data_IF_877631377001
#
_entry.id   IF_877631377001
#
_cell.length_a   1.000
_cell.length_b   1.000
_cell.length_c   1.000
_cell.angle_alpha   90.00
_cell.angle_beta   90.00
_cell.angle_gamma   90.00
#
_symmetry.space_group_name_H-M   'P 1'
#
loop_
_entity.id
_entity.type
_entity.pdbx_description
1 polymer ?
#
# COMPACT_ATOMS: atom_id res chain seq x y z
N UNK A 1 -7.86 -8.37 3.09
CA UNK A 1 -7.73 -8.14 1.67
C UNK A 1 -8.09 -6.69 1.09
N UNK A 2 -6.94 -5.94 0.99
CA UNK A 2 -7.48 -5.08 -0.21
C UNK A 2 -6.60 -5.29 -1.60
N UNK A 3 -7.16 -6.16 -2.32
CA UNK A 3 -7.29 -5.74 -3.61
C UNK A 3 -6.29 -4.31 -4.24
N UNK A 4 -5.57 -5.14 -5.40
CA UNK A 4 -4.99 -4.38 -6.79
C UNK A 4 -6.33 -4.36 -7.63
N UNK A 5 -7.27 -3.53 -7.44
CA UNK A 5 -8.20 -3.59 -8.69
C UNK A 5 -8.54 -2.27 -8.93
N UNK A 6 -8.21 -1.67 -10.03
CA UNK A 6 -8.20 -0.58 -10.62
C UNK A 6 -7.71 0.44 -10.13
N UNK A 7 -6.40 1.08 -10.68
CA UNK A 7 -5.38 2.27 -11.14
C UNK A 7 -5.84 3.18 -10.18
N UNK A 8 -5.85 2.25 -8.91
CA UNK A 8 -6.21 3.77 -7.94
C UNK A 8 -5.31 3.31 -6.32
N UNK A 9 -4.76 4.42 -5.80
CA UNK A 9 -3.67 4.23 -5.03
C UNK A 9 -4.28 4.13 -3.61
N UNK A 10 -4.11 3.34 -3.01
CA UNK A 10 -4.75 3.06 -1.49
C UNK A 10 -3.78 3.58 -0.36
N UNK A 11 -3.72 4.39 0.57
CA UNK A 11 -3.20 4.48 1.68
C UNK A 11 -3.50 3.85 3.22
N UNK A 12 -3.04 2.71 3.57
CA UNK A 12 -3.06 1.88 4.87
C UNK A 12 -2.47 2.39 5.89
N UNK A 13 -3.11 2.97 7.21
CA UNK A 13 -2.89 3.50 8.57
C UNK A 13 -3.94 2.76 9.57
N UNK A 14 -2.34 2.05 10.51
CA UNK A 14 -2.67 0.43 11.41
C UNK A 14 -2.18 1.66 12.53
N UNK A 15 -3.46 1.43 13.66
CA UNK A 15 -3.27 1.66 14.88
C UNK A 15 -2.96 0.04 15.89
N UNK A 16 -1.78 -0.06 16.40
CA UNK A 16 -2.07 -0.78 17.43
C UNK A 16 -2.50 -2.56 16.86
N UNK A 17 -2.06 -2.59 15.76
CA UNK A 17 -2.40 -3.79 14.46
C UNK A 17 -3.91 -4.04 14.22
N UNK A 18 -4.76 -2.79 14.76
CA UNK A 18 -6.06 -2.31 14.04
C UNK A 18 -6.09 -1.79 12.85
N UNK A 19 -7.19 -1.90 12.14
CA UNK A 19 -7.43 -1.51 10.79
C UNK A 19 -8.20 0.35 11.38
N UNK A 20 -7.57 0.85 11.32
CA UNK A 20 -8.35 2.41 11.38
C UNK A 20 -8.93 3.16 9.87
N UNK A 21 -8.45 3.31 8.42
CA UNK A 21 -9.05 3.68 8.12
C UNK A 21 -8.09 3.63 6.32
N UNK A 22 -8.89 3.61 5.23
CA UNK A 22 -8.48 3.38 4.14
C UNK A 22 -9.29 4.77 3.64
N UNK A 23 -8.00 5.37 2.99
CA UNK A 23 -8.08 6.43 1.33
C UNK A 23 -8.06 5.77 0.02
N UNK A 24 -8.70 5.99 -0.71
CA UNK A 24 -8.83 5.82 -2.36
C UNK A 24 -8.52 7.12 -2.94
N UNK A 25 -7.35 7.47 -3.55
CA UNK A 25 -6.26 8.59 -4.05
C UNK A 25 -6.69 8.13 -5.59
N UNK A 26 -6.79 9.20 -6.57
CA UNK A 26 -6.69 9.64 -7.96
C UNK A 26 -5.57 8.81 -8.45
N UNK A 27 -4.43 9.78 -8.23
CA UNK A 27 -2.84 8.63 -8.97
C UNK A 27 -2.24 9.14 -7.43
N UNK A 28 -0.80 8.33 -7.73
CA UNK A 28 0.21 8.17 -6.77
C UNK A 28 1.51 9.89 -6.49
N UNK A 29 0.70 11.05 -6.93
CA UNK A 29 1.29 11.81 -6.60
C UNK A 29 1.02 12.59 -5.14
N UNK A 30 2.44 13.25 -5.22
CA UNK A 30 2.56 13.51 -3.37
C UNK A 30 1.41 14.88 -3.50
N UNK A 31 0.90 15.28 -4.03
CA UNK A 31 -0.58 16.37 -4.15
C UNK A 31 -2.06 15.41 -3.61
N UNK A 32 -2.08 15.15 -4.79
CA UNK A 32 -3.35 13.31 -4.07
C UNK A 32 -2.67 12.58 -2.86
N UNK A 33 -1.81 12.57 -2.14
CA UNK A 33 -1.26 11.92 -0.84
C UNK A 33 -1.18 12.55 0.39
N UNK A 34 -0.85 14.08 -0.23
CA UNK A 34 -1.10 15.11 0.76
C UNK A 34 -2.35 14.85 1.46
N UNK A 35 -3.24 15.31 0.41
CA UNK A 35 -4.70 15.64 0.28
C UNK A 35 -4.98 14.37 1.27
N UNK A 36 -5.02 13.02 1.32
CA UNK A 36 -5.39 12.19 1.95
C UNK A 36 -4.61 11.91 3.10
N UNK A 37 -3.38 11.98 3.40
CA UNK A 37 -2.88 12.08 4.29
C UNK A 37 -3.67 13.28 5.60
N UNK A 38 -3.71 14.57 4.53
CA UNK A 38 -4.62 15.59 5.36
C UNK A 38 -5.68 14.90 6.28
N UNK A 39 -6.76 14.16 5.25
CA UNK A 39 -7.97 13.67 5.45
C UNK A 39 -7.90 12.44 6.78
N UNK A 40 -6.97 12.40 6.67
CA UNK A 40 -6.81 11.03 7.32
C UNK A 40 -6.75 11.89 8.94
N UNK A 41 -5.57 12.58 8.94
CA UNK A 41 -4.99 13.32 10.25
C UNK A 41 -6.29 14.34 11.02
N UNK A 42 -7.21 14.86 9.84
CA UNK A 42 -8.55 15.32 10.17
C UNK A 42 -9.40 14.68 11.03
N UNK A 43 -9.39 13.21 10.37
CA UNK A 43 -10.44 12.43 11.03
C UNK A 43 -10.00 11.77 11.83
N UNK A 44 -8.66 11.54 12.39
CA UNK A 44 -8.09 10.28 13.55
C UNK A 44 -7.46 11.61 14.58
N UNK A 45 -7.99 11.86 15.53
CA UNK A 45 -7.19 12.88 16.43
C UNK A 45 -6.22 11.81 16.86
N UNK A 46 -6.17 10.70 17.06
CA UNK A 46 -4.47 9.76 17.38
C UNK A 46 -3.44 9.53 16.60
N UNK A 47 -3.67 10.19 15.39
CA UNK A 47 -2.94 10.13 14.41
C UNK A 47 -1.23 9.88 14.81
N UNK A 48 -0.65 10.54 15.71
CA UNK A 48 0.61 10.89 16.30
C UNK A 48 1.16 9.77 16.81
N UNK A 49 0.29 9.07 16.85
CA UNK A 49 0.03 7.48 18.12
C UNK A 49 0.79 6.16 16.67
N UNK A 50 0.58 6.45 15.45
CA UNK A 50 1.32 6.06 14.16
C UNK A 50 2.57 5.27 14.66
N UNK A 51 3.11 4.46 14.44
CA UNK A 51 4.40 3.80 14.49
C UNK A 51 4.81 3.19 13.54
N UNK A 52 3.72 2.67 12.12
CA UNK A 52 4.07 1.92 11.15
C UNK A 52 3.21 2.50 10.14
N UNK A 53 4.13 2.74 9.47
CA UNK A 53 3.17 2.98 7.70
C UNK A 53 3.48 1.67 6.88
N UNK A 54 2.06 0.89 5.93
CA UNK A 54 2.63 -0.03 5.45
C UNK A 54 2.94 0.15 3.59
N UNK A 55 3.02 0.08 3.10
CA UNK A 55 3.35 0.96 1.46
C UNK A 55 3.73 -0.23 0.58
N UNK A 56 3.35 -0.30 -0.57
CA UNK A 56 3.53 -0.76 -2.25
C UNK A 56 5.45 -1.13 -1.89
N UNK A 57 5.71 -1.72 -2.80
CA UNK A 57 7.23 -1.95 -2.82
C UNK A 57 7.51 -0.59 -4.61
N UNK A 58 6.85 -0.60 -4.93
CA UNK A 58 6.62 0.70 -5.63
C UNK A 58 6.43 2.27 -5.49
N UNK A 59 6.03 2.35 -4.39
CA UNK A 59 5.43 3.61 -3.64
C UNK A 59 6.30 4.73 -3.71
N UNK A 60 6.26 5.50 -4.81
CA UNK A 60 7.36 6.87 -4.79
C UNK A 60 7.75 7.72 -3.95
N UNK A 61 6.54 7.97 -3.25
CA UNK A 61 5.87 9.04 -2.19
C UNK A 61 6.49 8.96 -0.76
N UNK A 62 7.43 7.92 -0.55
CA UNK A 62 8.24 7.89 0.96
C UNK A 62 8.54 9.23 1.47
N UNK A 63 9.36 9.94 0.99
CA UNK A 63 9.86 11.21 1.60
C UNK A 63 8.95 12.12 2.01
N UNK A 64 7.75 12.19 1.60
CA UNK A 64 6.44 12.89 1.75
C UNK A 64 5.85 12.15 3.42
N UNK A 65 5.78 10.84 3.13
CA UNK A 65 5.07 10.28 4.52
C UNK A 65 6.28 10.10 5.57
N UNK A 66 7.43 10.16 5.30
CA UNK A 66 8.39 10.71 6.89
C UNK A 66 7.93 12.08 7.16
N UNK A 67 7.95 12.92 6.56
CA UNK A 67 8.02 14.05 6.68
C UNK A 67 6.00 14.20 7.50
N UNK A 68 5.28 13.76 7.46
CA UNK A 68 3.99 13.88 7.56
C UNK A 68 3.84 13.18 8.92
N UNK A 69 4.80 11.67 8.71
CA UNK A 69 4.64 11.02 10.14
C UNK A 69 5.73 10.62 10.81
N UNK A 70 6.91 12.01 11.51
CA UNK A 70 7.82 11.45 11.60
C UNK A 70 7.92 10.36 12.62
N UNK A 71 6.93 10.41 13.34
CA UNK A 71 6.99 9.30 14.73
C UNK A 71 6.64 8.28 13.83
N UNK A 72 6.88 7.80 12.76
CA UNK A 72 5.87 6.11 12.21
C UNK A 72 7.30 5.92 11.22
N UNK A 73 7.58 4.60 11.61
CA UNK A 73 8.72 3.79 10.35
C UNK A 73 7.42 3.83 9.63
N UNK A 74 8.24 3.56 8.02
CA UNK A 74 7.81 3.13 6.76
C UNK A 74 8.17 1.55 6.68
N UNK A 75 7.71 0.23 6.34
CA UNK A 75 7.54 -0.76 6.19
C UNK A 75 6.93 -1.08 4.44
N UNK A 76 7.65 -1.83 3.98
CA UNK A 76 6.91 -2.63 2.91
C UNK A 76 6.27 -3.61 3.14
N UNK A 77 5.07 -3.83 2.80
CA UNK A 77 4.15 -4.36 2.99
C UNK A 77 4.54 -6.26 2.24
N UNK A 78 4.67 -6.89 3.28
CA UNK A 78 5.06 -8.55 3.42
C UNK A 78 3.72 -9.28 2.11
N UNK A 79 2.93 -8.78 1.85
CA UNK A 79 1.74 -9.04 1.12
C UNK A 79 2.01 -9.06 -0.34
N UNK A 80 2.73 -7.49 -0.67
CA UNK A 80 3.11 -7.53 -1.97
C UNK A 80 4.58 -7.77 -2.34
N UNK A 81 4.75 -7.72 -1.41
CA UNK A 81 6.75 -8.68 -1.58
C UNK A 81 6.36 -10.26 -1.95
N UNK A 82 5.57 -10.93 -1.04
CA UNK A 82 5.43 -12.51 -1.41
C UNK A 82 4.52 -12.58 -3.06
N UNK A 83 3.32 -11.80 -3.05
CA UNK A 83 2.76 -11.55 -4.53
C UNK A 83 3.95 -11.38 -5.74
N UNK A 84 4.99 -10.52 -5.19
CA UNK A 84 5.89 -10.27 -6.35
C UNK A 84 6.98 -11.45 -6.44
N UNK A 85 7.52 -12.01 -5.46
CA UNK A 85 8.35 -12.96 -5.65
C UNK A 85 8.02 -13.83 -6.09
N UNK A 86 6.47 -14.60 -6.01
CA UNK A 86 5.96 -15.33 -6.48
C UNK A 86 5.60 -15.24 -8.42
N UNK A 87 5.50 -14.36 -8.54
CA UNK A 87 5.10 -14.05 -9.87
C UNK A 87 6.43 -13.68 -10.71
N UNK A 88 7.76 -13.53 -10.15
CA UNK A 88 8.78 -13.54 -10.56
C UNK A 88 10.03 -14.71 -10.81
N UNK A 89 9.34 -15.72 -9.71
CA UNK A 89 9.58 -17.08 -9.60
C UNK A 89 8.63 -18.04 -11.07
N UNK A 90 7.55 -17.57 -10.81
CA UNK A 90 6.54 -17.81 -12.28
C UNK A 90 7.14 -17.55 -13.32
N UNK A 91 7.43 -16.69 -13.74
CA UNK A 91 8.18 -16.04 -14.82
C UNK A 91 9.62 -16.56 -15.29
N UNK A 92 10.27 -17.02 -14.17
CA UNK A 92 11.42 -18.05 -14.67
C UNK A 92 11.34 -18.92 -14.41
N UNK A 93 10.31 -19.71 -14.10
CA UNK A 93 10.42 -21.52 -14.37
C UNK A 93 9.49 -21.68 -15.77
N UNK A 94 8.93 -20.70 -16.35
CA UNK A 94 7.50 -20.70 -17.53
C UNK A 94 8.27 -19.95 -18.41
N UNK A 95 9.08 -19.22 -18.40
CA UNK A 95 9.19 -18.58 -20.09
C UNK A 95 8.21 -17.36 -20.35
N UNK A 96 7.38 -17.28 -19.68
CA UNK A 96 5.89 -16.35 -19.59
C UNK A 96 4.60 -17.34 -20.62
N UNK A 97 4.72 -18.50 -20.29
CA UNK A 97 3.49 -19.00 -20.82
C UNK A 97 2.20 -19.62 -19.65
N UNK A 98 2.63 -18.65 -18.17
CA UNK A 98 1.37 -19.23 -17.02
C UNK A 98 0.47 -18.13 -16.77
N UNK A 99 0.60 -16.38 -16.90
CA UNK A 99 0.41 -15.46 -16.42
C UNK A 99 -1.17 -15.57 -17.28
N UNK A 100 -1.81 -15.66 -17.78
CA UNK A 100 -3.22 -16.10 -18.13
C UNK A 100 -4.00 -17.08 -17.17
N UNK A 101 -3.45 -18.14 -16.85
CA UNK A 101 -4.66 -19.01 -16.41
C UNK A 101 -5.23 -18.80 -14.42
N UNK A 102 -4.57 -17.78 -13.89
CA UNK A 102 -4.92 -17.67 -12.32
C UNK A 102 -6.00 -16.82 -12.25
N UNK A 103 -6.52 -16.27 -13.16
CA UNK A 103 -7.93 -15.21 -12.93
C UNK A 103 -8.95 -16.47 -12.44
N UNK A 104 -8.89 -17.46 -12.23
CA UNK A 104 -10.20 -18.92 -12.46
C UNK A 104 -10.04 -19.06 -10.50
N UNK A 105 -9.06 -18.44 -10.02
CA UNK A 105 -8.98 -19.82 -8.76
C UNK A 105 -9.31 -18.76 -7.11
N UNK A 106 -9.11 -17.61 -7.31
CA UNK A 106 -9.99 -17.34 -6.14
C UNK A 106 -11.46 -16.30 -6.23
N UNK A 107 -12.10 -16.69 -7.14
CA UNK A 107 -13.66 -16.77 -6.82
C UNK A 107 -14.21 -17.34 -5.55
#
# INVERSE_FOLDING_TARGET
MIYDVFGHVSLYVSFEGQYVKHALMKDESSGCLADAVTSFKSASPTWEKARAIIVDKYFGEISLLQTQFPGARILLCVFHVVKYLRGEITKHEYGGLIAKRWRMLFT
#
